data_IF_752982080464
#
_entry.id   IF_752982080464
#
_cell.length_a   1.000
_cell.length_b   1.000
_cell.length_c   1.000
_cell.angle_alpha   90.00
_cell.angle_beta   90.00
_cell.angle_gamma   90.00
#
_symmetry.space_group_name_H-M   'P 1'
#
loop_
_entity.id
_entity.type
_entity.pdbx_description
1 polymer ?
#
# COMPACT_ATOMS: atom_id res chain seq x y z
N UNK A 1 5.44 0.91 -9.99
CA UNK A 1 4.33 1.54 -8.83
C UNK A 1 4.99 0.21 -8.28
N UNK A 2 4.66 0.22 -6.40
CA UNK A 2 4.54 -0.56 -5.68
C UNK A 2 3.41 -0.84 -4.89
N UNK A 3 2.45 -1.84 -5.04
CA UNK A 3 1.81 -1.98 -3.70
C UNK A 3 2.20 -2.69 -2.33
N UNK A 4 1.39 -2.28 -1.64
CA UNK A 4 1.42 -2.37 0.10
C UNK A 4 -0.33 -3.28 -0.26
N UNK A 5 -0.51 -4.30 0.37
CA UNK A 5 -1.50 -5.27 0.65
C UNK A 5 -2.01 -5.32 2.40
N UNK A 6 -3.08 -4.88 2.49
CA UNK A 6 -3.08 -4.52 4.22
C UNK A 6 -4.44 -5.34 4.93
N UNK A 7 -3.99 -6.44 5.05
CA UNK A 7 -5.33 -7.38 5.74
C UNK A 7 -6.64 -6.71 6.06
N UNK A 8 -8.21 -6.74 5.61
CA UNK A 8 -9.73 -6.32 5.84
C UNK A 8 -10.03 -6.38 7.30
N UNK A 9 -9.40 -7.06 8.31
CA UNK A 9 -9.85 -7.56 9.33
C UNK A 9 -9.49 -6.57 10.07
N UNK A 10 -10.61 -6.52 11.25
CA UNK A 10 -10.55 -5.17 12.39
C UNK A 10 -9.19 -5.82 13.81
N UNK A 11 -8.57 -6.65 13.23
CA UNK A 11 -7.23 -7.12 14.03
C UNK A 11 -6.11 -6.31 13.63
N UNK A 12 -6.31 -5.48 12.36
CA UNK A 12 -5.11 -5.45 11.45
C UNK A 12 -5.27 -3.84 11.47
N UNK A 13 -5.85 -2.82 12.34
CA UNK A 13 -5.65 -1.41 12.54
C UNK A 13 -4.82 -0.19 12.23
N UNK A 14 -3.60 -1.41 13.11
CA UNK A 14 -2.16 -0.49 13.22
C UNK A 14 -1.22 -1.08 11.97
N UNK A 15 -1.74 -1.88 11.11
CA UNK A 15 -0.82 -2.43 9.61
C UNK A 15 -1.50 -1.11 8.70
N UNK A 16 -2.77 -0.85 8.85
CA UNK A 16 -3.70 0.05 7.72
C UNK A 16 -3.22 1.52 8.29
N UNK A 17 -3.28 1.94 9.12
CA UNK A 17 -2.48 3.14 9.99
C UNK A 17 -1.23 3.32 9.50
N UNK A 18 -0.71 2.26 9.36
CA UNK A 18 1.30 2.32 8.98
C UNK A 18 1.14 3.13 7.27
N UNK A 19 0.46 1.65 6.80
CA UNK A 19 0.30 1.72 5.81
C UNK A 19 0.13 2.90 4.66
N UNK A 20 -1.38 3.93 5.62
CA UNK A 20 -1.49 4.98 4.99
C UNK A 20 -0.30 6.29 4.81
N UNK A 21 0.45 6.00 5.86
CA UNK A 21 1.13 6.63 6.12
C UNK A 21 2.29 6.52 5.21
N UNK A 22 2.89 5.37 4.75
CA UNK A 22 3.70 5.64 3.81
C UNK A 22 3.73 5.14 2.23
N UNK A 23 2.16 5.37 1.84
CA UNK A 23 1.79 5.08 0.67
C UNK A 23 1.26 6.81 -0.04
N UNK A 24 1.37 6.74 -1.47
CA UNK A 24 1.15 8.03 -1.69
C UNK A 24 -0.61 8.19 -2.50
N UNK A 25 -1.20 7.29 -2.66
CA UNK A 25 -2.44 6.96 -3.39
C UNK A 25 -2.95 5.49 -2.36
N UNK A 26 -4.35 5.37 -1.72
CA UNK A 26 -5.01 4.63 -0.97
C UNK A 26 -5.77 3.80 -1.92
N UNK A 27 -5.85 2.89 -1.95
CA UNK A 27 -6.96 2.16 -2.48
C UNK A 27 -7.97 1.52 -2.20
N UNK A 28 -8.86 1.82 -1.74
CA UNK A 28 -10.43 1.42 -0.49
C UNK A 28 -11.12 0.55 -1.29
N UNK A 29 -10.90 -1.06 -1.23
CA UNK A 29 -12.36 -2.13 -2.01
C UNK A 29 -13.27 -1.97 -1.08
N UNK A 30 -14.45 -2.11 -1.63
CA UNK A 30 -15.53 -2.48 -1.41
C UNK A 30 -16.06 -3.27 -1.90
N UNK A 31 -17.26 -4.35 -1.04
CA UNK A 31 -17.71 -5.69 -1.74
C UNK A 31 -19.14 -4.72 -2.46
N UNK A 32 -19.53 -4.81 -3.57
CA UNK A 32 -21.02 -4.64 -3.95
C UNK A 32 -22.23 -5.28 -3.73
N UNK A 33 -22.05 -6.44 -2.96
CA UNK A 33 -23.11 -7.41 -2.23
C UNK A 33 -23.09 -7.00 -0.93
N UNK A 34 -22.47 -6.15 -0.30
CA UNK A 34 -22.47 -5.85 1.04
C UNK A 34 -22.91 -4.50 1.45
N UNK A 35 -22.00 -3.81 2.62
CA UNK A 35 -22.44 -2.75 2.86
C UNK A 35 -20.67 -1.72 3.20
N UNK A 36 -21.11 -0.27 2.95
CA UNK A 36 -19.73 0.54 3.52
C UNK A 36 -19.41 0.07 5.22
N UNK A 37 -18.41 -0.89 5.65
CA UNK A 37 -18.26 -1.39 6.95
C UNK A 37 -17.64 -0.76 7.60
N UNK A 38 -18.20 -0.93 9.15
CA UNK A 38 -16.92 -0.14 9.89
C UNK A 38 -15.25 0.14 9.29
N UNK A 39 -14.71 -1.03 9.52
CA UNK A 39 -13.24 -1.12 8.57
C UNK A 39 -12.95 -0.58 7.60
N UNK A 40 -13.90 -0.27 6.47
CA UNK A 40 -13.98 0.95 5.32
C UNK A 40 -13.97 2.42 5.78
N UNK A 41 -14.82 2.47 6.78
CA UNK A 41 -14.50 4.10 7.10
C UNK A 41 -13.69 3.93 8.15
N UNK A 42 -13.03 3.04 8.82
CA UNK A 42 -11.37 3.12 9.28
C UNK A 42 -9.99 3.53 8.56
N UNK A 43 -10.53 2.65 7.44
CA UNK A 43 -9.14 2.88 6.14
C UNK A 43 -9.83 4.41 5.99
N UNK A 44 -10.93 4.64 5.57
CA UNK A 44 -11.11 6.29 4.96
C UNK A 44 -10.34 7.12 5.65
N UNK A 45 -10.79 6.92 7.18
CA UNK A 45 -10.16 7.96 8.10
C UNK A 45 -8.83 7.64 8.53
N UNK A 46 -7.87 6.62 8.06
CA UNK A 46 -6.61 6.44 8.02
C UNK A 46 -6.09 7.79 6.64
N UNK A 47 -6.16 7.07 5.76
CA UNK A 47 -5.91 7.87 4.48
C UNK A 47 -6.44 9.31 4.77
N UNK A 48 -7.41 10.21 5.00
CA UNK A 48 -7.83 11.69 5.23
C UNK A 48 -6.56 11.80 6.41
N UNK A 49 -6.19 10.75 7.17
CA UNK A 49 -5.40 11.59 8.28
C UNK A 49 -4.05 11.27 7.73
N UNK A 50 -3.83 10.93 6.70
CA UNK A 50 -2.05 10.85 6.46
C UNK A 50 -2.42 11.84 4.61
N UNK A 51 -3.58 12.24 4.89
CA UNK A 51 -3.88 13.60 3.61
C UNK A 51 -3.59 13.17 2.26
N UNK A 52 -3.45 11.65 2.44
CA UNK A 52 -3.34 10.39 0.80
C UNK A 52 -4.65 10.84 -0.41
N UNK A 53 -4.64 11.06 -1.57
CA UNK A 53 -5.81 10.57 -2.31
C UNK A 53 -6.31 9.01 -2.18
N UNK A 54 -7.61 8.95 -2.25
CA UNK A 54 -8.55 7.85 -2.16
C UNK A 54 -9.28 7.68 -3.27
N UNK A 55 -9.07 6.25 -3.93
CA UNK A 55 -9.49 5.64 -5.02
C UNK A 55 -10.68 4.80 -4.69
N UNK A 56 -11.49 4.57 -4.96
CA UNK A 56 -12.76 3.64 -4.09
C UNK A 56 -12.88 2.54 -5.62
N UNK A 57 -12.19 1.78 -5.35
CA UNK A 57 -12.41 -0.35 -6.24
C UNK A 57 -13.65 -0.48 -5.11
N UNK A 58 -15.30 -0.36 -6.14
CA UNK A 58 -16.07 -1.23 -5.73
C UNK A 58 -16.02 -2.81 -6.48
N UNK A 59 -15.89 -3.68 -5.63
CA UNK A 59 -15.94 -5.03 -6.48
C UNK A 59 -16.97 -5.80 -6.13
N UNK A 60 -16.80 -7.48 -6.62
CA UNK A 60 -17.57 -8.38 -6.87
C UNK A 60 -18.91 -7.83 -7.49
N UNK A 61 -18.65 -6.75 -8.62
CA UNK A 61 -20.05 -6.61 -9.61
C UNK A 61 -20.38 -7.91 -10.34
N UNK A 62 -19.41 -9.24 -10.73
CA UNK A 62 -19.99 -10.21 -10.98
C UNK A 62 -20.94 -10.98 -10.01
N UNK A 63 -21.21 -10.69 -9.20
CA UNK A 63 -22.24 -11.40 -8.31
C UNK A 63 -23.95 -11.17 -8.19
N UNK A 64 -24.89 -11.66 -8.51
CA UNK A 64 -26.24 -11.49 -9.33
C UNK A 64 -26.93 -10.22 -8.24
N UNK A 65 -26.33 -10.11 -6.47
CA UNK A 65 -26.58 -9.48 -5.69
C UNK A 65 -26.08 -7.84 -5.44
N UNK A 66 -24.88 -7.93 -7.07
CA UNK A 66 -24.30 -6.64 -6.62
C UNK A 66 -25.07 -5.32 -6.84
N UNK A 67 -25.05 -4.42 -6.30
CA UNK A 67 -25.32 -3.12 -6.25
C UNK A 67 -24.54 -1.96 -6.27
N UNK A 68 -23.41 -1.53 -6.95
CA UNK A 68 -22.37 -0.44 -6.97
C UNK A 68 -22.99 0.85 -6.87
N UNK A 69 -24.14 0.94 -6.93
CA UNK A 69 -24.90 2.54 -7.03
C UNK A 69 -25.20 2.53 -5.51
N UNK A 70 -25.46 1.30 -5.04
CA UNK A 70 -25.97 1.44 -3.06
C UNK A 70 -24.91 1.99 -2.48
N UNK A 71 -23.75 1.10 -2.90
CA UNK A 71 -22.34 1.65 -2.39
C UNK A 71 -22.20 2.82 -1.99
N UNK A 72 -21.99 3.73 -3.97
CA UNK A 72 -21.59 4.73 -3.91
C UNK A 72 -22.66 6.12 -2.97
N UNK A 73 -23.97 5.51 -3.03
CA UNK A 73 -25.14 6.30 -2.41
C UNK A 73 -24.59 6.16 -0.62
N UNK A 74 -23.86 4.95 -0.18
CA UNK A 74 -23.80 5.16 1.32
C UNK A 74 -22.01 5.49 1.36
N UNK A 75 -21.44 6.01 0.25
CA UNK A 75 -20.02 6.36 0.52
C UNK A 75 -20.35 7.73 0.37
N UNK A 76 -21.41 8.48 0.13
CA UNK A 76 -22.07 9.80 -0.27
C UNK A 76 -22.48 10.44 1.23
N UNK A 77 -23.13 9.36 1.97
CA UNK A 77 -23.81 9.86 3.41
C UNK A 77 -22.72 9.73 4.20
N UNK A 78 -21.22 9.43 3.78
CA UNK A 78 -20.29 9.69 4.46
C UNK A 78 -19.07 10.56 4.28
N UNK A 79 -19.83 11.63 3.04
CA UNK A 79 -19.16 12.70 2.56
C UNK A 79 -18.11 12.05 1.71
N UNK A 80 -18.05 11.34 1.51
CA UNK A 80 -17.21 10.71 -0.21
C UNK A 80 -17.90 10.22 -1.13
N UNK A 81 -18.27 11.68 -1.53
CA UNK A 81 -18.99 11.42 -3.11
C UNK A 81 -17.79 11.18 -4.25
N UNK A 82 -18.37 10.23 -5.02
CA UNK A 82 -17.93 9.60 -6.24
C UNK A 82 -17.76 10.67 -7.19
N UNK A 83 -16.60 10.64 -8.16
CA UNK A 83 -16.74 11.86 -9.69
C UNK A 83 -18.19 11.64 -10.50
N UNK A 84 -18.96 10.19 -10.64
CA UNK A 84 -19.67 9.67 -11.14
C UNK A 84 -20.77 10.53 -10.75
N UNK A 85 -20.96 10.64 -9.71
CA UNK A 85 -21.88 11.51 -8.98
C UNK A 85 -21.85 13.37 -8.72
N UNK A 86 -20.50 14.00 -9.36
CA UNK A 86 -20.17 15.01 -9.21
C UNK A 86 -19.39 15.68 -8.06
N UNK A 87 -18.65 14.22 -6.95
CA UNK A 87 -18.00 14.33 -6.30
C UNK A 87 -16.32 14.54 -6.73
N UNK A 88 -15.51 14.10 -5.98
CA UNK A 88 -14.39 14.71 -5.82
C UNK A 88 -13.33 13.10 -5.35
N UNK A 89 -14.18 12.00 -5.57
CA UNK A 89 -13.27 11.06 -5.45
C UNK A 89 -13.75 9.83 -6.80
N UNK A 90 -12.20 9.43 -6.87
CA UNK A 90 -12.34 8.55 -8.06
C UNK A 90 -13.01 6.99 -7.75
N UNK A 91 -13.51 6.30 -8.42
CA UNK A 91 -14.13 5.24 -8.26
C UNK A 91 -14.15 4.60 -9.77
N UNK A 92 -14.18 3.24 -8.99
CA UNK A 92 -14.12 1.94 -10.47
C UNK A 92 -14.79 1.15 -9.78
N UNK A 93 -15.61 0.53 -10.88
CA UNK A 93 -16.81 -0.69 -10.57
C UNK A 93 -15.80 -2.29 -11.65
N UNK A 94 -15.57 -2.87 -10.48
CA UNK A 94 -14.34 -4.08 -10.34
C UNK A 94 -15.24 -5.37 -10.70
N UNK A 95 -14.70 -6.65 -10.97
CA UNK A 95 -14.46 -7.97 -10.37
C UNK A 95 -12.96 -8.29 -10.33
N UNK A 96 -12.59 -8.52 -9.36
CA UNK A 96 -11.32 -9.20 -9.20
C UNK A 96 -11.28 -10.90 -9.70
N UNK A 97 -12.45 -11.46 -9.36
CA UNK A 97 -12.09 -12.69 -10.14
C UNK A 97 -12.03 -12.74 -11.52
N UNK A 98 -12.87 -11.61 -12.27
CA UNK A 98 -13.51 -12.00 -13.66
C UNK A 98 -12.02 -11.33 -14.46
N UNK A 99 -11.69 -10.35 -13.88
CA UNK A 99 -10.50 -8.94 -13.87
C UNK A 99 -10.93 -8.01 -14.78
N UNK A 100 -12.61 -7.75 -14.35
CA UNK A 100 -13.35 -7.20 -15.03
C UNK A 100 -13.11 -5.38 -14.60
N UNK A 101 -12.83 -4.42 -14.84
CA UNK A 101 -12.18 -3.14 -14.43
C UNK A 101 -11.29 -2.99 -14.24
N UNK A 102 -10.45 -4.15 -13.41
CA UNK A 102 -8.69 -3.95 -12.95
C UNK A 102 -8.17 -3.07 -13.67
N UNK A 103 -8.16 -2.91 -14.96
CA UNK A 103 -7.49 -2.57 -16.00
C UNK A 103 -7.50 -0.55 -15.39
N UNK A 104 -9.19 -0.32 -16.06
CA UNK A 104 -9.72 1.17 -16.00
C UNK A 104 -8.93 1.68 -14.28
N UNK A 105 -9.25 1.01 -13.19
CA UNK A 105 -8.83 1.16 -11.83
C UNK A 105 -7.27 1.30 -12.45
N UNK A 106 -6.23 0.62 -12.87
CA UNK A 106 -4.94 0.92 -12.58
C UNK A 106 -4.59 2.39 -13.80
N UNK A 107 -5.17 2.67 -14.83
CA UNK A 107 -5.38 3.65 -15.21
C UNK A 107 -5.71 5.21 -14.08
N UNK A 108 -6.83 5.16 -13.10
CA UNK A 108 -7.13 5.99 -12.60
C UNK A 108 -6.20 6.16 -11.45
N UNK A 109 -5.45 5.01 -10.83
CA UNK A 109 -4.20 5.32 -10.00
C UNK A 109 -2.96 5.89 -10.67
N UNK A 110 -2.48 5.66 -11.99
CA UNK A 110 -1.69 6.29 -12.70
C UNK A 110 -1.77 7.86 -13.14
N UNK A 111 -2.78 8.04 -13.10
CA UNK A 111 -3.83 9.67 -13.62
C UNK A 111 -3.23 10.37 -11.57
N UNK A 112 -3.65 9.77 -11.28
CA UNK A 112 -3.88 10.00 -9.60
C UNK A 112 -2.22 10.54 -9.43
N UNK A 113 -1.01 9.78 -9.74
CA UNK A 113 -0.06 9.35 -9.30
C UNK A 113 0.81 10.79 -10.42
N UNK A 114 0.40 10.90 -11.47
CA UNK A 114 0.88 11.55 -12.32
C UNK A 114 0.66 13.26 -11.46
N UNK A 115 -1.16 13.60 -11.53
CA UNK A 115 -1.08 14.54 -10.81
C UNK A 115 -0.46 15.33 -9.49
N UNK A 116 0.21 14.00 -8.37
CA UNK A 116 0.63 14.07 -7.35
C UNK A 116 2.13 14.74 -7.77
N UNK A 117 2.58 14.48 -9.33
CA UNK A 117 4.18 14.69 -9.24
C UNK A 117 5.23 14.15 -8.78
N UNK A 118 5.03 13.29 -8.18
CA UNK A 118 6.16 12.49 -7.36
C UNK A 118 7.29 12.44 -7.88
N UNK A 119 7.92 12.62 -6.72
CA UNK A 119 9.56 12.52 -7.52
C UNK A 119 10.25 11.82 -6.11
N UNK A 120 11.52 10.99 -6.37
CA UNK A 120 12.82 11.11 -5.70
C UNK A 120 14.07 10.88 -6.49
N UNK A 121 15.21 11.13 -5.74
CA UNK A 121 16.25 11.17 -5.55
C UNK A 121 16.92 9.85 -5.49
N UNK A 122 17.64 9.20 -6.35
CA UNK A 122 18.13 8.00 -6.22
C UNK A 122 19.71 7.97 -6.32
N UNK A 123 20.26 9.48 -6.41
CA UNK A 123 21.58 9.50 -5.94
C UNK A 123 21.86 10.05 -4.74
N UNK A 124 21.51 9.48 -3.54
CA UNK A 124 21.63 9.54 -2.19
C UNK A 124 21.83 8.27 -1.34
N UNK A 125 22.15 8.30 -0.05
CA UNK A 125 22.12 7.28 0.86
C UNK A 125 20.20 7.19 1.20
N UNK A 126 20.14 5.74 0.81
CA UNK A 126 18.84 5.17 1.31
C UNK A 126 17.87 5.54 2.73
N UNK A 127 16.76 6.20 1.96
CA UNK A 127 16.00 6.32 3.34
C UNK A 127 14.53 5.41 2.74
N UNK A 128 14.37 4.78 4.08
CA UNK A 128 13.02 4.44 3.60
C UNK A 128 12.06 4.05 5.16
N UNK A 129 11.09 2.61 5.02
CA UNK A 129 10.34 2.48 6.23
C UNK A 129 10.45 1.14 6.35
N UNK A 130 10.51 1.13 7.56
CA UNK A 130 10.23 -0.68 8.01
C UNK A 130 8.67 -1.02 7.78
N UNK A 131 8.27 -2.12 6.73
CA UNK A 131 7.00 -2.66 6.93
C UNK A 131 6.59 -3.62 7.40
N UNK A 132 7.55 -4.49 7.88
CA UNK A 132 7.29 -5.84 8.97
C UNK A 132 8.71 -6.44 8.96
N UNK A 133 8.92 -6.37 10.18
CA UNK A 133 10.31 -8.08 10.40
C UNK A 133 9.64 -8.97 11.21
N UNK A 134 10.64 -9.78 10.94
CA UNK A 134 10.60 -11.01 11.62
C UNK A 134 11.71 -11.85 11.72
N UNK A 135 11.67 -12.88 12.46
CA UNK A 135 12.97 -13.51 12.82
C UNK A 135 12.52 -15.17 11.98
N UNK A 136 13.39 -15.28 10.92
CA UNK A 136 13.64 -16.72 10.43
C UNK A 136 14.75 -17.69 11.15
N UNK A 137 14.68 -18.72 11.22
CA UNK A 137 15.18 -20.15 12.03
C UNK A 137 16.54 -20.12 11.23
N UNK A 138 16.61 -20.02 9.60
CA UNK A 138 17.48 -20.06 9.25
C UNK A 138 18.48 -19.08 8.54
N UNK A 139 17.31 -17.93 8.73
CA UNK A 139 18.42 -17.00 8.10
C UNK A 139 18.53 -15.47 8.80
N UNK A 140 18.00 -15.70 10.13
CA UNK A 140 18.27 -15.10 10.95
C UNK A 140 16.82 -13.76 10.80
N UNK A 141 17.33 -12.16 11.23
CA UNK A 141 16.88 -11.32 11.27
C UNK A 141 16.06 -10.71 9.76
N UNK A 142 14.91 -10.89 9.28
CA UNK A 142 14.54 -10.72 8.53
C UNK A 142 13.73 -8.94 8.31
N UNK A 143 13.94 -8.02 7.14
CA UNK A 143 13.33 -6.70 7.39
C UNK A 143 12.51 -6.80 6.19
N UNK A 144 11.35 -6.21 5.92
CA UNK A 144 10.83 -5.99 4.89
C UNK A 144 10.90 -4.87 4.91
N UNK A 145 11.39 -4.02 3.98
CA UNK A 145 11.87 -2.74 3.75
C UNK A 145 11.05 -1.82 2.74
N UNK A 146 10.42 -0.64 2.95
CA UNK A 146 10.27 0.14 1.56
C UNK A 146 11.34 1.04 1.30
N UNK A 147 11.89 1.13 0.32
CA UNK A 147 12.79 2.27 -0.28
C UNK A 147 12.17 3.60 -0.54
N UNK A 148 12.24 4.75 -0.42
CA UNK A 148 11.27 5.86 -0.49
C UNK A 148 11.80 6.88 -0.86
N UNK A 149 13.43 6.83 -0.64
CA UNK A 149 14.60 7.59 -1.40
C UNK A 149 15.94 7.09 -1.33
N UNK A 150 16.35 7.71 -2.25
CA UNK A 150 18.08 7.04 -2.20
C UNK A 150 18.28 5.36 -2.74
N UNK A 151 19.11 5.37 -2.70
CA UNK A 151 19.46 3.64 -3.36
C UNK A 151 20.03 2.80 -2.38
N UNK A 152 19.57 1.71 -1.97
CA UNK A 152 19.85 0.46 -0.97
C UNK A 152 20.99 -0.34 -1.81
N UNK A 153 22.23 -0.42 -1.20
CA UNK A 153 22.94 -1.34 -2.08
C UNK A 153 23.61 -2.79 -0.73
N UNK A 154 23.49 -3.62 -1.43
CA UNK A 154 23.99 -4.95 -0.81
C UNK A 154 25.66 -4.48 -0.05
N UNK A 155 25.91 -4.27 1.33
CA UNK A 155 27.08 -4.08 1.55
C UNK A 155 26.96 -2.63 2.61
N UNK A 156 26.17 -2.14 2.15
CA UNK A 156 25.83 -0.52 2.89
C UNK A 156 25.50 -0.98 4.40
N UNK A 157 25.65 0.14 5.29
CA UNK A 157 25.28 -0.14 6.39
C UNK A 157 24.19 0.34 7.08
N UNK A 158 22.93 0.26 7.77
CA UNK A 158 21.85 0.49 7.80
C UNK A 158 21.37 0.29 9.76
N UNK A 159 20.64 1.70 9.55
CA UNK A 159 20.35 1.85 10.91
C UNK A 159 18.70 1.75 11.00
N UNK A 160 18.17 1.26 11.52
CA UNK A 160 16.34 1.09 11.60
C UNK A 160 15.62 1.10 13.01
N UNK A 161 15.86 2.05 13.22
CA UNK A 161 15.56 2.29 15.41
C UNK A 161 16.37 2.18 15.81
N UNK A 162 16.13 1.09 16.55
CA UNK A 162 17.61 0.73 17.79
C UNK A 162 18.55 -0.67 17.16
N UNK A 163 17.89 -0.80 16.08
CA UNK A 163 18.34 -2.36 15.41
C UNK A 163 19.61 -1.50 14.02
N UNK A 164 20.69 -2.45 13.87
CA UNK A 164 21.51 -2.00 12.88
C UNK A 164 22.60 -2.75 12.48
N UNK A 165 22.69 -2.98 10.88
CA UNK A 165 24.04 -3.74 10.41
C UNK A 165 24.16 -3.76 9.09
N UNK A 166 25.40 -4.61 9.11
CA UNK A 166 25.63 -4.54 7.48
C UNK A 166 24.85 -5.08 6.57
N UNK A 167 24.25 -4.84 4.98
CA UNK A 167 23.23 -5.53 4.62
C UNK A 167 24.10 -6.85 3.68
N UNK A 168 23.73 -7.99 4.19
CA UNK A 168 24.30 -8.96 3.86
C UNK A 168 23.53 -9.45 2.65
N UNK A 169 22.52 -9.44 2.44
CA UNK A 169 21.67 -9.49 0.81
C UNK A 169 19.95 -8.65 1.34
N UNK A 170 19.98 -8.89 -0.12
CA UNK A 170 18.45 -8.10 -0.41
C UNK A 170 17.46 -8.93 -1.52
N UNK A 171 16.89 -9.11 -1.03
CA UNK A 171 15.28 -9.83 -1.71
C UNK A 171 14.41 -9.39 -2.43
N UNK A 172 14.01 -10.00 -3.58
CA UNK A 172 12.76 -9.17 -4.19
C UNK A 172 11.64 -9.82 -3.13
N UNK A 173 10.15 -9.47 -3.86
CA UNK A 173 8.95 -10.38 -3.50
C UNK A 173 8.76 -11.95 -3.38
N UNK A 174 9.57 -12.20 -4.61
CA UNK A 174 9.87 -13.92 -4.71
C UNK A 174 11.28 -14.34 -3.92
N UNK A 175 11.69 -13.53 -3.61
CA UNK A 175 12.84 -14.60 -2.70
C UNK A 175 14.23 -14.54 -3.39
N UNK A 176 13.99 -13.70 -5.09
CA UNK A 176 15.34 -13.34 -5.76
C UNK A 176 16.21 -12.55 -5.14
N UNK A 177 17.74 -12.43 -5.23
CA UNK A 177 18.26 -11.67 -4.72
C UNK A 177 18.89 -10.65 -5.45
N UNK A 178 18.96 -9.47 -5.23
CA UNK A 178 19.01 -7.94 -5.57
C UNK A 178 20.58 -7.74 -5.50
N UNK A 179 21.00 -6.97 -6.08
CA UNK A 179 22.62 -6.05 -5.51
C UNK A 179 21.93 -4.75 -4.86
N UNK A 180 20.57 -4.28 -5.67
CA UNK A 180 20.35 -3.01 -4.87
C UNK A 180 18.77 -2.58 -5.44
N UNK A 181 18.19 -1.61 -4.42
CA UNK A 181 16.96 -1.16 -4.42
C UNK A 181 16.58 0.33 -4.64
N UNK A 182 16.22 1.09 -5.58
CA UNK A 182 15.62 1.94 -5.62
C UNK A 182 14.71 2.49 -4.97
N UNK A 183 14.48 4.00 -5.39
CA UNK A 183 13.25 4.85 -4.61
C UNK A 183 11.85 3.87 -4.73
N UNK A 184 11.07 3.36 -4.41
CA UNK A 184 9.72 2.87 -4.31
C UNK A 184 9.85 1.45 -4.94
N UNK A 185 11.08 1.09 -4.16
CA UNK A 185 10.79 -0.84 -4.55
C UNK A 185 11.42 -1.14 -2.87
N UNK A 186 9.87 -2.27 -3.01
CA UNK A 186 10.07 -2.94 -1.59
C UNK A 186 11.27 -4.01 -1.72
N UNK A 187 11.72 -4.47 -0.55
CA UNK A 187 12.93 -5.21 -0.42
C UNK A 187 13.15 -6.08 0.99
N UNK A 188 13.20 -7.31 0.76
CA UNK A 188 13.54 -8.12 2.17
C UNK A 188 15.21 -7.68 2.41
N UNK A 189 15.22 -7.44 3.60
CA UNK A 189 16.83 -7.17 3.98
C UNK A 189 17.34 -8.08 5.32
N UNK A 190 18.44 -8.77 5.07
CA UNK A 190 19.22 -9.62 5.79
C UNK A 190 20.28 -8.99 6.44
N UNK A 191 20.57 -8.92 7.39
CA UNK A 191 21.89 -8.15 7.86
C UNK A 191 21.65 -7.39 9.22
N UNK A 192 20.79 -7.27 9.72
CA UNK A 192 20.26 -6.50 10.97
C UNK A 192 20.44 -7.13 12.03
N UNK A 193 21.11 -6.73 13.19
CA UNK A 193 21.23 -6.94 14.50
C UNK A 193 19.94 -7.96 15.61
N UNK A 194 19.13 -7.14 14.87
CA UNK A 194 17.71 -7.26 15.45
C UNK A 194 16.64 -7.58 14.71
N UNK A 195 15.06 -7.09 14.81
CA UNK A 195 13.94 -7.05 14.38
C UNK A 195 13.71 -5.84 15.13
N UNK A 196 13.60 -4.60 13.76
CA UNK A 196 13.25 -3.19 13.49
C UNK A 196 11.90 -3.09 14.45
N UNK A 197 11.19 -2.12 15.27
CA UNK A 197 10.04 -2.01 15.12
C UNK A 197 9.35 -1.55 13.58
N UNK A 198 8.46 -1.86 12.94
CA UNK A 198 8.05 -1.20 12.12
C UNK A 198 6.78 -0.15 12.24
#
# INVERSE_FOLDING_TARGET
ISFLDTPGHAAFTAMRARGAKVTDIVIVVVAADDKVMPQTKEAISHAQAAGVPIIFAINKIDIPTADPEKIKGELAEINMLVEDWGGKYQSNDISAKEGTGIQELLEKVLLESEMLALKANPNRNAQGTVVEASLDKGKGFLSTILVQKGTLKVGDYVLAGRCSGKVKALLDERGNKRDEAGPSTPVVLLGLDGAPTA
#
